data_IF_754111963525
#
_entry.id   IF_754111963525
#
_cell.length_a   1.000
_cell.length_b   1.000
_cell.length_c   1.000
_cell.angle_alpha   90.00
_cell.angle_beta   90.00
_cell.angle_gamma   90.00
#
_symmetry.space_group_name_H-M   'P 1'
#
loop_
_entity.id
_entity.type
_entity.pdbx_description
1 polymer ?
#
# COMPACT_ATOMS: atom_id res chain seq x y z
N UNK A 1 9.52 -47.77 -49.68
CA UNK A 1 10.35 -47.48 -48.88
C UNK A 1 10.97 -46.52 -48.03
N UNK A 2 9.90 -45.08 -48.39
CA UNK A 2 9.95 -43.89 -47.96
C UNK A 2 9.27 -43.63 -46.54
N UNK A 3 8.30 -44.32 -46.95
CA UNK A 3 7.24 -44.06 -45.55
C UNK A 3 7.67 -44.56 -44.00
N UNK A 4 8.34 -45.87 -43.71
CA UNK A 4 8.83 -46.24 -42.29
C UNK A 4 10.25 -45.03 -42.04
N UNK A 5 11.25 -44.34 -42.47
CA UNK A 5 11.91 -43.94 -41.69
C UNK A 5 11.13 -42.23 -41.33
N UNK A 6 10.35 -42.07 -41.29
CA UNK A 6 9.24 -41.04 -40.96
C UNK A 6 9.19 -41.10 -39.59
N UNK A 7 8.81 -42.16 -39.74
CA UNK A 7 7.69 -42.67 -38.44
C UNK A 7 8.89 -43.05 -37.03
N UNK A 8 9.66 -43.85 -37.39
CA UNK A 8 11.18 -44.15 -36.60
C UNK A 8 11.87 -42.72 -36.29
N UNK A 9 12.45 -41.96 -36.79
CA UNK A 9 12.59 -40.62 -36.35
C UNK A 9 11.95 -39.87 -35.37
N UNK A 10 10.44 -40.05 -35.67
CA UNK A 10 9.91 -39.00 -34.50
C UNK A 10 9.64 -39.47 -32.99
N UNK A 11 9.49 -41.09 -33.37
CA UNK A 11 9.37 -41.55 -32.19
C UNK A 11 10.99 -41.30 -31.41
N UNK A 12 11.88 -42.03 -32.08
CA UNK A 12 13.27 -41.66 -31.48
C UNK A 12 13.59 -40.02 -31.09
N UNK A 13 12.95 -39.35 -31.24
CA UNK A 13 12.97 -37.70 -31.31
C UNK A 13 12.10 -37.38 -29.97
N UNK A 14 11.01 -38.20 -29.74
CA UNK A 14 9.97 -37.74 -27.89
C UNK A 14 10.76 -39.16 -27.16
N UNK A 15 11.37 -40.08 -27.34
CA UNK A 15 11.82 -40.55 -26.48
C UNK A 15 12.71 -40.47 -25.88
N UNK A 16 13.75 -39.33 -26.52
CA UNK A 16 15.15 -38.51 -26.38
C UNK A 16 14.50 -37.35 -25.46
N UNK A 17 13.82 -36.47 -25.87
CA UNK A 17 12.69 -35.50 -24.95
C UNK A 17 12.10 -35.98 -23.97
N UNK A 18 11.72 -37.19 -23.69
CA UNK A 18 11.02 -37.80 -22.46
C UNK A 18 12.32 -38.27 -21.31
N UNK A 19 13.20 -39.14 -21.89
CA UNK A 19 14.68 -39.50 -21.05
C UNK A 19 15.42 -38.28 -20.66
N UNK A 20 15.30 -37.27 -22.10
CA UNK A 20 15.96 -35.87 -21.36
C UNK A 20 14.97 -35.21 -19.60
N UNK A 21 13.86 -35.45 -19.96
CA UNK A 21 13.16 -34.56 -19.23
C UNK A 21 12.94 -35.15 -17.64
N UNK A 22 13.71 -36.58 -17.90
CA UNK A 22 13.62 -37.64 -16.63
C UNK A 22 14.90 -37.38 -16.14
N UNK A 23 16.18 -36.73 -16.65
CA UNK A 23 17.18 -36.42 -16.41
C UNK A 23 17.56 -35.17 -15.61
N UNK A 24 16.37 -34.32 -15.70
CA UNK A 24 16.61 -32.17 -15.04
C UNK A 24 16.11 -32.90 -13.81
N UNK A 25 17.80 -33.16 -12.44
CA UNK A 25 17.80 -33.04 -11.03
C UNK A 25 16.55 -32.65 -10.85
N UNK A 26 15.52 -33.22 -10.06
CA UNK A 26 14.77 -32.81 -9.60
C UNK A 26 15.08 -31.84 -8.13
N UNK A 27 15.51 -30.61 -8.24
CA UNK A 27 15.79 -29.87 -7.33
C UNK A 27 15.19 -29.76 -5.88
N UNK A 28 15.22 -31.30 -5.35
CA UNK A 28 14.81 -31.28 -4.09
C UNK A 28 15.30 -30.43 -2.58
N UNK A 29 14.44 -29.72 -2.68
CA UNK A 29 14.34 -28.66 -1.67
C UNK A 29 14.37 -29.66 -0.22
N UNK A 30 15.93 -29.89 0.25
CA UNK A 30 15.65 -30.18 1.66
C UNK A 30 14.35 -29.94 2.44
N UNK A 31 13.84 -30.48 3.35
CA UNK A 31 12.80 -29.89 4.35
C UNK A 31 13.71 -29.10 4.98
N UNK A 32 13.34 -27.75 5.42
CA UNK A 32 14.32 -26.83 6.61
C UNK A 32 14.31 -27.44 7.82
N UNK A 33 15.19 -27.18 8.38
CA UNK A 33 15.61 -27.76 9.70
C UNK A 33 16.12 -26.84 10.82
N UNK A 34 16.37 -27.52 12.41
CA UNK A 34 16.63 -26.74 13.06
C UNK A 34 15.52 -25.87 13.57
N UNK A 35 16.07 -24.83 14.93
CA UNK A 35 15.27 -23.71 15.59
C UNK A 35 14.39 -23.10 14.27
N UNK A 36 13.17 -22.90 14.26
CA UNK A 36 12.55 -22.09 13.57
C UNK A 36 13.07 -20.81 13.72
N UNK A 37 12.85 -19.65 12.62
CA UNK A 37 12.84 -18.13 12.95
C UNK A 37 11.66 -17.75 13.21
N UNK A 38 11.17 -16.70 14.12
CA UNK A 38 10.08 -16.37 14.66
C UNK A 38 9.44 -14.94 13.80
N UNK A 39 8.54 -15.02 13.23
CA UNK A 39 8.35 -13.68 12.76
C UNK A 39 6.78 -13.25 12.93
N UNK A 40 6.99 -12.35 14.30
CA UNK A 40 5.32 -12.16 14.65
C UNK A 40 4.66 -10.70 13.83
N UNK A 41 2.97 -10.84 14.04
CA UNK A 41 2.11 -10.09 13.21
C UNK A 41 1.44 -9.19 14.25
N UNK A 42 1.27 -8.17 14.58
CA UNK A 42 -0.27 -7.13 15.20
C UNK A 42 -0.51 -7.06 14.80
N UNK A 43 -2.23 -6.72 14.51
CA UNK A 43 -2.87 -5.93 13.68
C UNK A 43 -4.53 -6.24 14.58
N UNK A 44 -5.69 -6.03 14.08
CA UNK A 44 -6.77 -6.33 14.04
C UNK A 44 -7.03 -7.67 12.80
N UNK A 45 -7.15 -8.53 12.91
CA UNK A 45 -7.72 -9.54 12.42
C UNK A 45 -9.05 -9.88 11.45
N UNK A 46 -9.80 -8.89 12.22
CA UNK A 46 -11.05 -8.75 11.70
C UNK A 46 -11.00 -7.63 10.99
N UNK A 47 -10.36 -6.35 10.65
CA UNK A 47 -10.57 -5.45 10.05
C UNK A 47 -10.43 -6.23 8.42
N UNK A 48 -11.44 -5.35 7.48
CA UNK A 48 -10.67 -5.73 5.82
C UNK A 48 -9.40 -5.09 6.15
N UNK A 49 -8.99 -4.47 5.94
CA UNK A 49 -7.99 -3.78 5.68
C UNK A 49 -6.37 -4.31 6.15
N UNK A 50 -6.59 -5.38 7.52
CA UNK A 50 -5.50 -5.47 8.28
C UNK A 50 -5.11 -7.22 8.00
N UNK A 51 -7.12 -8.09 7.67
CA UNK A 51 -6.95 -9.10 7.38
C UNK A 51 -6.49 -9.75 6.00
N UNK A 52 -6.54 -8.50 5.17
CA UNK A 52 -5.23 -9.47 3.78
C UNK A 52 -3.89 -8.99 3.86
N UNK A 53 -3.31 -8.26 4.84
CA UNK A 53 -2.23 -7.95 4.82
C UNK A 53 -1.20 -9.52 5.55
N UNK A 54 -2.17 -9.87 6.86
CA UNK A 54 -1.64 -10.89 7.51
C UNK A 54 -1.71 -11.80 6.32
N UNK A 55 -2.76 -12.41 5.73
CA UNK A 55 -3.21 -13.09 5.09
C UNK A 55 -1.84 -13.24 3.36
N UNK A 56 -1.53 -12.68 3.02
CA UNK A 56 -0.27 -12.29 1.93
C UNK A 56 1.08 -12.50 2.97
N UNK A 57 0.97 -12.08 4.10
CA UNK A 57 2.60 -12.63 4.90
C UNK A 57 2.51 -13.91 5.49
N UNK A 58 1.39 -14.49 5.14
CA UNK A 58 1.56 -16.21 5.55
C UNK A 58 1.82 -16.84 4.03
N UNK A 59 1.09 -16.29 3.55
CA UNK A 59 1.48 -16.82 1.75
C UNK A 59 3.21 -16.79 1.49
N UNK A 60 3.62 -15.87 2.09
CA UNK A 60 4.84 -15.43 1.79
C UNK A 60 5.97 -16.47 2.63
N UNK A 61 5.45 -16.58 3.78
CA UNK A 61 6.07 -17.66 4.67
C UNK A 61 5.88 -18.79 3.95
N UNK A 62 5.11 -19.37 3.70
CA UNK A 62 4.93 -20.97 3.29
C UNK A 62 5.83 -20.59 2.14
N UNK A 63 5.59 -19.94 1.13
CA UNK A 63 6.91 -19.75 -0.20
C UNK A 63 7.92 -19.98 0.56
N UNK A 64 8.66 -20.00 1.26
CA UNK A 64 9.97 -18.98 1.76
C UNK A 64 10.20 -20.88 2.32
N UNK A 65 9.21 -21.54 2.89
CA UNK A 65 9.46 -22.71 3.86
C UNK A 65 9.60 -23.90 2.62
N UNK A 66 8.53 -23.81 1.95
CA UNK A 66 8.71 -24.85 0.47
C UNK A 66 9.29 -24.33 -0.36
N UNK A 67 10.37 -23.72 0.02
CA UNK A 67 11.79 -22.99 -0.85
C UNK A 67 13.37 -23.63 0.10
N UNK A 68 12.72 -24.23 1.00
CA UNK A 68 14.08 -24.50 2.10
C UNK A 68 14.41 -23.43 3.18
N UNK A 69 13.31 -22.26 3.58
CA UNK A 69 13.18 -21.49 4.72
C UNK A 69 14.43 -20.51 4.35
N UNK A 70 14.70 -20.50 5.38
CA UNK A 70 15.79 -18.73 5.38
C UNK A 70 17.20 -19.23 6.38
N UNK A 71 18.44 -20.07 5.40
CA UNK A 71 19.30 -20.16 5.95
C UNK A 71 19.54 -21.68 5.65
N UNK A 72 18.25 -22.56 5.40
CA UNK A 72 17.86 -24.28 5.58
C UNK A 72 17.07 -23.92 6.91
N UNK A 73 17.02 -22.74 7.59
CA UNK A 73 15.77 -23.18 8.90
C UNK A 73 14.27 -22.55 8.57
N UNK A 74 13.47 -23.49 9.22
CA UNK A 74 12.10 -23.08 9.04
C UNK A 74 11.23 -21.53 9.61
N UNK A 75 10.96 -21.12 8.58
CA UNK A 75 9.98 -19.75 9.69
C UNK A 75 8.76 -19.94 10.40
N UNK A 76 8.48 -19.40 11.63
CA UNK A 76 7.62 -19.53 12.13
C UNK A 76 6.34 -18.12 12.25
N UNK A 77 5.36 -18.47 11.42
CA UNK A 77 4.59 -16.93 11.37
C UNK A 77 3.67 -17.45 12.46
N UNK A 78 3.40 -15.93 13.79
CA UNK A 78 3.19 -16.21 14.69
C UNK A 78 1.87 -14.65 14.72
N UNK A 79 0.74 -15.02 14.86
CA UNK A 79 -0.33 -13.77 14.61
C UNK A 79 -1.14 -13.65 16.39
N UNK A 80 -0.76 -12.50 16.53
CA UNK A 80 -1.41 -11.86 17.64
C UNK A 80 -2.86 -10.59 17.35
N UNK A 81 -4.05 -10.68 17.98
CA UNK A 81 -5.23 -10.11 17.85
C UNK A 81 -5.32 -8.95 18.28
N UNK A 82 -4.86 -7.41 18.16
CA UNK A 82 -4.78 -6.47 18.73
C UNK A 82 -6.04 -5.92 18.85
N UNK A 83 -7.35 -6.34 18.27
CA UNK A 83 -8.63 -6.07 17.68
C UNK A 83 -8.70 -4.33 17.54
N UNK A 84 -7.96 -3.61 16.97
CA UNK A 84 -7.80 -2.54 16.70
C UNK A 84 -8.10 -1.52 18.47
N UNK A 85 -7.42 -2.14 19.15
CA UNK A 85 -7.27 -1.57 20.61
C UNK A 85 -5.80 -1.18 20.99
N UNK A 86 -5.35 -0.16 21.71
CA UNK A 86 -4.17 0.40 21.84
C UNK A 86 -3.51 -0.73 22.87
N UNK A 87 -4.17 -0.90 24.04
CA UNK A 87 -3.42 -1.50 25.01
C UNK A 87 -3.54 -3.21 24.68
N UNK A 88 -4.28 -3.97 23.94
CA UNK A 88 -4.98 -4.85 23.54
C UNK A 88 -3.26 -5.06 22.61
N UNK A 89 -3.19 -4.37 21.71
CA UNK A 89 -2.28 -4.50 20.47
C UNK A 89 -0.97 -4.61 21.17
N UNK A 90 -0.53 -3.73 22.52
CA UNK A 90 0.83 -3.04 23.17
C UNK A 90 0.51 -4.57 23.78
N UNK A 91 -0.22 -5.49 24.58
CA UNK A 91 -0.11 -6.47 25.51
C UNK A 91 0.25 -7.65 23.99
N UNK A 92 -0.39 -8.27 22.88
CA UNK A 92 0.03 -8.74 21.66
C UNK A 92 1.47 -8.74 21.38
N UNK A 93 1.58 -7.58 20.98
CA UNK A 93 3.41 -7.26 20.54
C UNK A 93 4.36 -7.55 21.74
N UNK A 94 3.93 -7.38 23.06
CA UNK A 94 4.98 -8.27 24.43
C UNK A 94 4.60 -9.49 24.65
N UNK A 95 3.70 -10.16 24.13
CA UNK A 95 3.67 -11.83 24.27
C UNK A 95 4.63 -12.13 22.78
N UNK A 96 4.28 -11.96 21.70
CA UNK A 96 5.11 -12.06 20.39
C UNK A 96 6.65 -11.88 21.19
N UNK A 97 7.31 -10.86 21.55
CA UNK A 97 8.22 -10.91 21.99
C UNK A 97 9.01 -11.57 23.01
N UNK A 98 8.14 -11.38 24.31
CA UNK A 98 8.68 -11.88 25.61
C UNK A 98 8.38 -13.53 25.34
N UNK A 99 7.31 -14.16 25.06
CA UNK A 99 6.96 -15.43 25.05
C UNK A 99 7.62 -16.45 23.71
N UNK A 100 6.87 -15.90 22.59
CA UNK A 100 7.16 -16.63 21.66
C UNK A 100 8.52 -16.16 20.52
N UNK A 101 9.25 -15.15 21.51
CA UNK A 101 10.61 -15.02 20.58
C UNK A 101 10.81 -14.34 19.43
N UNK A 102 9.51 -13.41 19.00
CA UNK A 102 9.61 -13.10 17.63
C UNK A 102 11.15 -12.43 17.55
N UNK A 103 11.65 -13.14 16.06
CA UNK A 103 13.38 -11.70 15.80
C UNK A 103 12.37 -10.87 14.84
N UNK A 104 11.23 -10.87 14.54
CA UNK A 104 10.73 -9.69 13.45
C UNK A 104 9.39 -9.49 13.74
N UNK A 105 8.99 -8.52 13.96
CA UNK A 105 7.33 -8.50 13.75
C UNK A 105 6.78 -7.36 13.30
N UNK A 106 5.99 -7.80 12.08
CA UNK A 106 5.35 -6.65 11.75
C UNK A 106 3.80 -6.30 12.12
N UNK A 107 3.83 -4.86 12.28
CA UNK A 107 2.67 -3.85 13.31
C UNK A 107 1.61 -3.36 11.95
N UNK A 108 0.43 -3.53 12.02
CA UNK A 108 -0.44 -3.24 11.12
C UNK A 108 -1.64 -2.58 11.93
N UNK A 109 -2.11 -1.24 12.20
CA UNK A 109 -2.68 -0.33 12.76
C UNK A 109 -2.75 0.87 12.35
N UNK A 110 -3.48 1.69 13.19
CA UNK A 110 -3.38 3.56 13.04
C UNK A 110 -2.06 3.60 13.91
N UNK A 111 -1.93 4.86 13.37
CA UNK A 111 0.09 5.54 13.99
C UNK A 111 -0.20 5.61 15.77
N UNK A 112 -1.40 5.63 16.14
CA UNK A 112 -1.56 5.81 17.55
C UNK A 112 -1.24 4.51 18.63
N UNK A 113 -1.52 3.30 17.51
CA UNK A 113 -1.00 2.11 18.12
C UNK A 113 0.49 1.82 17.78
N UNK A 114 0.61 2.24 16.74
CA UNK A 114 2.27 1.92 16.14
C UNK A 114 3.16 2.55 17.21
N UNK A 115 3.02 3.84 17.63
CA UNK A 115 3.54 4.77 18.55
C UNK A 115 3.83 4.42 19.74
N UNK A 116 2.53 3.46 20.15
CA UNK A 116 2.27 2.70 21.63
C UNK A 116 3.20 1.85 21.65
N UNK A 117 3.27 0.54 20.62
CA UNK A 117 3.84 -0.31 20.33
C UNK A 117 5.36 -0.01 19.82
N UNK A 118 5.64 1.09 19.70
CA UNK A 118 7.16 1.55 19.12
C UNK A 118 7.73 2.07 20.80
N UNK A 119 7.01 2.33 21.83
CA UNK A 119 7.49 2.64 22.83
C UNK A 119 7.76 1.43 23.70
N UNK A 120 6.88 0.62 23.72
CA UNK A 120 7.25 -0.79 24.37
C UNK A 120 8.51 -1.52 24.21
N UNK A 121 7.99 -1.67 22.23
CA UNK A 121 9.44 -2.01 21.90
C UNK A 121 10.88 -1.50 22.41
N UNK A 122 11.18 -0.15 22.46
CA UNK A 122 12.22 0.31 22.70
C UNK A 122 12.62 0.06 24.27
N UNK A 123 11.64 -0.21 25.10
CA UNK A 123 11.82 -0.93 26.78
C UNK A 123 12.29 -1.98 26.58
N UNK A 124 11.68 -2.67 25.80
CA UNK A 124 12.00 -4.49 25.43
C UNK A 124 12.98 -4.76 24.76
N UNK A 125 14.18 -3.58 23.95
CA UNK A 125 14.69 -3.83 22.96
C UNK A 125 16.07 -4.71 23.76
N UNK A 126 16.50 -4.39 24.63
CA UNK A 126 18.02 -4.32 25.54
C UNK A 126 17.74 -5.64 26.08
N UNK A 127 17.14 -6.19 26.22
CA UNK A 127 16.47 -7.59 26.62
C UNK A 127 16.06 -8.65 25.54
N UNK A 128 15.58 -8.00 24.65
CA UNK A 128 14.76 -8.84 23.69
C UNK A 128 14.64 -8.33 22.24
N UNK A 129 16.28 -8.50 22.15
CA UNK A 129 16.53 -7.81 20.09
C UNK A 129 15.17 -8.10 19.48
N UNK A 130 15.48 -7.45 18.61
CA UNK A 130 14.18 -7.90 17.84
C UNK A 130 14.73 -6.38 16.73
N UNK A 131 13.54 -6.82 15.51
CA UNK A 131 13.90 -5.80 14.47
C UNK A 131 11.61 -5.39 14.69
N UNK A 132 11.15 -4.39 14.52
CA UNK A 132 9.48 -3.87 14.53
C UNK A 132 9.48 -2.83 12.77
N UNK A 133 8.99 -3.59 12.48
CA UNK A 133 8.24 -3.18 10.98
C UNK A 133 6.77 -2.40 11.10
N UNK A 134 6.38 -1.03 10.82
CA UNK A 134 5.05 -0.64 10.86
C UNK A 134 4.98 -1.17 9.59
N UNK A 135 3.66 -1.51 8.92
CA UNK A 135 2.84 -1.65 7.95
C UNK A 135 1.81 -0.67 7.49
N UNK A 136 1.81 0.27 6.46
CA UNK A 136 0.44 1.40 6.78
C UNK A 136 0.50 2.30 7.39
N UNK A 137 1.41 2.30 8.60
CA UNK A 137 0.82 3.67 9.38
C UNK A 137 1.97 5.04 8.60
N UNK A 138 1.08 6.07 8.91
CA UNK A 138 1.54 7.14 7.99
C UNK A 138 2.38 8.16 8.71
N UNK A 139 1.92 8.01 10.21
CA UNK A 139 2.53 9.41 11.17
C UNK A 139 3.85 9.65 11.02
N UNK A 140 3.88 10.58 10.74
CA UNK A 140 5.98 10.84 11.06
C UNK A 140 6.78 11.00 11.92
N UNK A 141 6.01 11.22 13.08
CA UNK A 141 6.46 11.01 14.39
C UNK A 141 6.80 9.17 14.87
N UNK A 142 6.89 8.44 14.03
CA UNK A 142 6.86 7.04 13.90
C UNK A 142 8.32 7.23 13.59
N UNK A 143 8.85 7.32 12.48
CA UNK A 143 10.43 7.58 12.38
C UNK A 143 11.20 8.70 12.42
N UNK A 144 10.40 10.11 13.03
CA UNK A 144 11.09 11.40 13.62
C UNK A 144 11.65 11.05 15.02
N UNK A 145 11.06 9.72 15.75
CA UNK A 145 11.36 9.37 16.83
C UNK A 145 12.57 8.70 16.72
N UNK A 146 13.00 7.84 15.47
CA UNK A 146 13.91 6.90 15.61
C UNK A 146 15.25 8.54 15.44
N UNK A 147 15.12 9.16 14.99
CA UNK A 147 16.46 10.49 15.01
C UNK A 147 16.78 11.14 16.42
N UNK A 148 15.71 11.63 16.62
CA UNK A 148 15.32 12.19 18.14
C UNK A 148 15.38 11.17 19.21
N UNK A 149 15.38 10.02 19.37
CA UNK A 149 16.03 9.02 20.36
C UNK A 149 16.77 7.76 20.27
N UNK A 150 17.44 8.21 18.96
CA UNK A 150 18.81 7.00 19.04
C UNK A 150 19.49 6.84 20.34
N UNK A 151 20.16 5.60 20.09
CA UNK A 151 19.84 4.48 19.84
C UNK A 151 18.26 4.22 20.17
N UNK A 152 17.17 4.37 20.77
CA UNK A 152 16.27 3.32 21.09
C UNK A 152 15.37 2.41 20.32
N UNK A 153 15.65 3.38 19.28
CA UNK A 153 14.76 3.33 18.14
C UNK A 153 15.08 2.24 16.63
N UNK A 154 16.41 2.57 16.78
CA UNK A 154 17.45 2.29 15.33
C UNK A 154 16.69 0.84 14.49
N UNK A 155 16.16 -0.15 15.40
CA UNK A 155 15.26 -1.17 15.30
C UNK A 155 14.03 -1.27 14.15
N UNK A 156 13.79 -0.13 14.15
CA UNK A 156 12.41 0.10 13.81
C UNK A 156 12.54 1.07 12.79
N UNK A 157 11.34 0.53 11.79
CA UNK A 157 11.16 0.45 10.19
C UNK A 157 10.17 0.59 9.54
N UNK A 158 9.80 1.19 8.73
CA UNK A 158 8.29 1.85 8.46
C UNK A 158 8.07 1.28 6.87
N UNK A 159 7.36 0.14 6.15
CA UNK A 159 7.17 0.07 4.79
C UNK A 159 6.22 0.56 4.29
N UNK A 160 5.93 1.54 4.69
CA UNK A 160 5.00 2.71 3.96
C UNK A 160 5.50 4.25 4.14
N UNK A 161 4.60 5.31 3.12
CA UNK A 161 4.92 6.85 3.35
C UNK A 161 5.11 7.47 4.80
N UNK A 162 5.83 7.82 5.11
CA UNK A 162 5.53 9.50 5.84
C UNK A 162 4.95 10.38 5.26
N UNK A 163 3.59 11.01 6.09
CA UNK A 163 3.03 12.14 5.04
C UNK A 163 3.52 13.08 4.62
N UNK A 164 4.75 13.53 4.58
CA UNK A 164 5.19 14.43 3.35
C UNK A 164 5.45 13.64 2.34
N UNK A 165 6.00 12.44 1.93
CA UNK A 165 5.54 11.68 0.79
C UNK A 165 4.31 11.64 -0.26
N UNK A 166 3.31 11.89 0.78
CA UNK A 166 2.56 12.34 -0.20
C UNK A 166 2.20 14.33 -0.82
N UNK A 167 2.96 14.54 -0.86
CA UNK A 167 2.91 16.14 -1.02
C UNK A 167 3.56 16.00 -2.81
N UNK A 168 4.27 14.94 -3.34
CA UNK A 168 4.44 14.39 -4.54
C UNK A 168 3.35 14.46 -5.39
N UNK A 169 2.23 13.38 -5.22
CA UNK A 169 0.76 12.90 -5.70
C UNK A 169 0.16 14.14 -5.21
N UNK A 170 -0.21 14.58 -4.16
CA UNK A 170 -0.81 15.96 -4.06
C UNK A 170 -0.36 17.06 -4.89
N UNK A 171 0.42 17.40 -5.32
CA UNK A 171 1.51 18.16 -6.58
C UNK A 171 0.86 18.07 -7.85
N UNK A 172 1.03 16.48 -7.90
CA UNK A 172 0.37 15.99 -9.52
C UNK A 172 -1.40 16.37 -9.59
N UNK A 173 -1.96 15.63 -8.25
CA UNK A 173 -3.59 16.01 -8.82
C UNK A 173 -3.80 17.59 -8.98
N UNK A 174 -3.26 18.51 -8.23
CA UNK A 174 -3.77 20.34 -8.25
C UNK A 174 -2.85 20.75 -9.68
N UNK A 175 -1.80 20.05 -9.76
CA UNK A 175 -1.14 20.97 -11.31
C UNK A 175 -1.73 20.28 -12.62
N UNK A 176 -1.90 18.64 -12.63
CA UNK A 176 -2.45 18.15 -13.24
C UNK A 176 -4.07 17.50 -13.53
N UNK A 177 -4.01 16.55 -12.71
CA UNK A 177 -5.07 16.06 -12.65
C UNK A 177 -6.40 16.57 -12.79
N UNK A 178 -6.54 17.59 -11.46
CA UNK A 178 -7.55 18.22 -11.57
C UNK A 178 -7.61 19.43 -12.92
N UNK A 179 -6.62 20.38 -13.39
CA UNK A 179 -7.05 21.10 -14.13
C UNK A 179 -6.67 20.85 -15.30
N UNK A 180 -6.46 20.00 -16.02
CA UNK A 180 -5.60 19.61 -17.26
C UNK A 180 -6.91 18.04 -17.66
N UNK A 181 -7.03 16.91 -16.39
CA UNK A 181 -8.37 15.82 -17.25
C UNK A 181 -9.32 16.10 -16.92
N UNK A 182 -9.81 17.15 -15.25
CA UNK A 182 -10.98 16.79 -14.84
C UNK A 182 -11.28 18.51 -15.25
N UNK A 183 -10.69 19.19 -15.58
CA UNK A 183 -11.56 20.93 -15.92
C UNK A 183 -11.55 21.70 -14.52
N UNK A 184 -11.11 21.15 -13.07
CA UNK A 184 -11.96 21.74 -12.51
C UNK A 184 -10.51 23.02 -11.77
N UNK A 185 -11.40 23.90 -11.25
CA UNK A 185 -10.89 25.10 -10.76
C UNK A 185 -11.03 25.78 -9.46
N UNK A 186 -12.08 24.51 -8.68
CA UNK A 186 -12.84 24.95 -7.35
C UNK A 186 -12.77 23.85 -6.62
N UNK A 187 -12.79 23.55 -5.67
CA UNK A 187 -12.15 22.30 -4.97
C UNK A 187 -13.05 22.53 -3.45
N UNK A 188 -13.26 21.11 -3.54
CA UNK A 188 -13.81 20.78 -1.75
C UNK A 188 -12.64 20.02 -1.29
N UNK A 189 -12.19 20.40 -0.15
CA UNK A 189 -11.66 19.34 0.75
C UNK A 189 -11.98 18.37 1.33
N UNK A 190 -12.38 17.32 2.12
CA UNK A 190 -12.57 16.23 3.16
C UNK A 190 -11.62 15.69 3.45
N UNK A 191 -11.21 15.50 4.84
CA UNK A 191 -10.25 14.36 5.16
C UNK A 191 -11.28 13.94 6.43
N UNK A 192 -10.85 12.44 6.56
CA UNK A 192 -10.99 12.10 7.67
C UNK A 192 -10.13 12.74 9.03
N UNK A 193 -10.63 12.59 10.27
CA UNK A 193 -10.29 13.66 11.20
C UNK A 193 -9.74 12.33 12.37
N UNK A 194 -8.50 12.20 11.88
CA UNK A 194 -7.51 11.19 12.52
C UNK A 194 -5.80 11.66 12.55
N UNK A 195 -5.13 11.56 13.34
CA UNK A 195 -4.01 11.88 13.28
C UNK A 195 -2.93 12.25 12.53
N UNK A 196 -3.05 10.70 11.61
CA UNK A 196 -2.34 10.71 10.48
C UNK A 196 -2.65 11.79 9.17
N UNK A 197 -3.72 12.62 9.23
CA UNK A 197 -3.99 13.64 8.57
C UNK A 197 -4.00 15.29 9.03
N UNK A 198 -2.71 15.25 10.35
CA UNK A 198 -2.56 16.45 10.62
C UNK A 198 -1.57 17.55 9.81
N UNK A 199 -0.90 17.09 9.70
CA UNK A 199 0.18 17.66 9.03
C UNK A 199 0.13 17.86 8.05
N UNK A 200 -0.94 17.38 6.83
CA UNK A 200 -1.49 17.99 5.64
C UNK A 200 -2.52 19.10 6.29
N UNK A 201 -3.20 19.43 7.04
CA UNK A 201 -4.19 20.59 7.53
C UNK A 201 -3.23 21.75 7.92
N UNK A 202 -1.68 20.90 8.93
CA UNK A 202 -1.01 22.43 9.35
C UNK A 202 -0.09 23.40 8.56
N UNK A 203 0.49 21.93 7.66
CA UNK A 203 1.90 22.21 6.89
C UNK A 203 2.59 21.34 8.11
N UNK A 204 3.95 21.12 7.26
CA UNK A 204 5.33 20.91 8.01
C UNK A 204 6.70 21.41 8.07
N UNK A 205 6.42 22.26 9.36
CA UNK A 205 7.26 23.67 9.39
C UNK A 205 8.53 23.42 9.24
N UNK A 206 8.89 22.10 9.78
CA UNK A 206 10.27 21.60 9.86
C UNK A 206 10.88 21.44 8.88
N UNK A 207 10.56 21.08 7.84
CA UNK A 207 10.28 20.73 5.91
C UNK A 207 10.20 21.59 5.40
N UNK A 208 9.34 22.77 5.83
CA UNK A 208 8.93 23.78 4.86
C UNK A 208 7.75 23.38 3.86
N UNK A 209 6.75 22.21 4.34
CA UNK A 209 5.91 22.24 3.62
C UNK A 209 4.93 22.70 3.91
N UNK A 210 3.93 23.42 3.05
CA UNK A 210 2.79 23.95 3.38
C UNK A 210 1.48 23.09 3.61
N UNK A 211 0.55 23.44 4.06
CA UNK A 211 -1.31 22.84 4.12
C UNK A 211 -1.32 22.17 2.81
N UNK A 212 -2.01 21.38 2.23
CA UNK A 212 -2.68 21.31 1.16
C UNK A 212 -3.75 22.03 0.64
N UNK A 213 -4.70 23.00 1.13
CA UNK A 213 -5.60 24.03 1.14
C UNK A 213 -4.24 24.90 0.40
N UNK A 214 -3.28 25.04 0.51
CA UNK A 214 -2.12 26.41 0.42
C UNK A 214 -1.82 25.37 -1.23
N UNK A 215 -1.33 24.59 -1.01
CA UNK A 215 -0.59 23.88 -2.33
C UNK A 215 -1.72 23.98 -3.76
N UNK A 216 -3.10 23.89 -2.78
CA UNK A 216 -4.29 23.63 -4.51
C UNK A 216 -4.37 25.12 -4.40
N UNK A 217 -3.98 26.31 -3.59
CA UNK A 217 -4.16 27.79 -4.10
C UNK A 217 -3.08 28.12 -4.88
N UNK A 218 -1.89 27.41 -4.63
CA UNK A 218 -0.57 28.38 -5.15
C UNK A 218 -0.53 27.36 -6.70
N UNK A 219 -1.02 26.46 -6.73
CA UNK A 219 -1.27 26.02 -8.12
C UNK A 219 -2.68 26.52 -9.20
N UNK A 220 -3.31 27.48 -8.52
CA UNK A 220 -4.34 28.23 -8.91
C UNK A 220 -6.20 27.40 -9.28
N UNK A 221 -5.50 26.72 -7.91
CA UNK A 221 -7.19 26.14 -7.25
C UNK A 221 -8.08 27.10 -6.28
N UNK A 222 -8.95 27.33 -6.45
CA UNK A 222 -9.36 27.66 -5.65
C UNK A 222 -9.94 26.74 -4.68
N UNK A 223 -9.63 26.73 -3.14
CA UNK A 223 -10.80 25.77 -2.59
C UNK A 223 -11.79 26.92 -1.90
N UNK A 224 -12.45 26.16 -2.14
CA UNK A 224 -14.40 26.66 -1.71
C UNK A 224 -15.00 25.84 -0.27
N UNK A 225 -14.41 24.68 -0.16
CA UNK A 225 -15.20 23.92 0.83
C UNK A 225 -13.82 23.16 1.73
N UNK A 226 -14.12 23.12 2.68
CA UNK A 226 -13.10 22.06 3.75
C UNK A 226 -13.52 21.65 5.06
N UNK A 227 -13.23 20.58 5.02
CA UNK A 227 -13.92 19.90 6.78
C UNK A 227 -13.11 18.82 6.76
N UNK A 228 -12.88 18.50 7.67
CA UNK A 228 -12.57 17.14 8.48
C UNK A 228 -13.91 16.78 9.44
N UNK A 229 -13.82 15.23 8.69
CA UNK A 229 -15.27 14.27 9.02
C UNK A 229 -14.62 13.32 9.93
N UNK A 230 -15.99 12.61 10.99
CA UNK A 230 -15.07 11.34 11.86
C UNK A 230 -15.44 10.49 10.54
N UNK A 231 -14.42 9.07 10.77
CA UNK A 231 -14.01 8.20 10.07
C UNK A 231 -15.22 7.45 10.17
N UNK A 232 -16.49 7.22 11.30
CA UNK A 232 -17.92 6.40 10.59
C UNK A 232 -18.90 7.57 11.40
N UNK A 233 -20.09 6.87 10.94
CA UNK A 233 -21.06 7.64 11.40
C UNK A 233 -21.50 9.18 11.18
N UNK A 234 -20.91 9.60 9.79
CA UNK A 234 -21.34 11.11 9.11
C UNK A 234 -22.35 10.83 8.46
N UNK A 235 -23.23 12.24 8.53
CA UNK A 235 -24.10 12.03 7.81
C UNK A 235 -23.48 13.04 6.99
N UNK A 236 -23.64 12.57 5.74
CA UNK A 236 -22.75 13.56 4.30
C UNK A 236 -23.90 14.22 3.81
N UNK A 237 -24.56 14.22 3.84
CA UNK A 237 -25.91 15.14 2.94
C UNK A 237 -25.79 16.45 3.37
N UNK A 238 -25.96 16.85 4.57
CA UNK A 238 -25.39 18.62 4.81
C UNK A 238 -24.21 18.97 4.45
N UNK A 239 -23.34 18.05 4.42
CA UNK A 239 -21.55 18.48 3.75
C UNK A 239 -22.04 18.88 2.14
N UNK A 240 -22.35 18.01 1.39
CA UNK A 240 -22.58 17.43 0.44
C UNK A 240 -23.76 18.72 -0.30
N UNK A 241 -24.59 19.16 0.41
CA UNK A 241 -25.34 20.24 0.24
C UNK A 241 -24.61 21.38 0.49
N UNK A 242 -23.77 21.88 1.60
CA UNK A 242 -22.62 23.01 1.47
C UNK A 242 -22.19 22.81 0.16
N UNK A 243 -21.40 22.05 -0.06
CA UNK A 243 -20.03 21.79 -1.35
C UNK A 243 -21.41 22.27 -2.69
N UNK A 244 -22.14 21.16 -2.61
CA UNK A 244 -22.82 22.00 -4.11
C UNK A 244 -23.41 23.83 -4.06
N UNK A 245 -23.33 24.09 -3.00
CA UNK A 245 -23.79 25.75 -2.73
C UNK A 245 -22.34 26.37 -2.58
N UNK A 246 -22.06 25.70 -2.54
CA UNK A 246 -20.09 26.45 -2.57
C UNK A 246 -19.63 26.09 -4.03
N UNK A 247 -20.65 25.30 -5.00
CA UNK A 247 -20.08 25.49 -6.66
C UNK A 247 -18.98 25.06 -6.99
N UNK A 248 -18.19 23.69 -5.68
CA UNK A 248 -16.85 23.03 -6.32
C UNK A 248 -17.28 22.69 -7.57
N UNK A 249 -15.83 22.35 -8.25
CA UNK A 249 -15.98 21.03 -9.16
C UNK A 249 -15.48 19.74 -8.95
N UNK A 250 -14.80 19.44 -8.03
CA UNK A 250 -14.02 18.35 -7.40
C UNK A 250 -13.70 18.46 -5.81
N UNK A 251 -14.55 17.12 -5.62
CA UNK A 251 -14.51 16.65 -4.10
C UNK A 251 -13.15 15.97 -4.09
N UNK A 252 -12.13 16.35 -3.25
CA UNK A 252 -10.81 15.64 -2.71
C UNK A 252 -11.41 14.54 -1.43
N UNK A 253 -11.34 13.84 -1.37
CA UNK A 253 -11.83 13.26 -0.06
C UNK A 253 -10.88 12.15 0.36
N UNK A 254 -9.46 12.78 1.71
CA UNK A 254 -8.74 12.00 2.01
C UNK A 254 -9.51 10.93 3.08
N UNK A 255 -9.31 9.68 2.79
CA UNK A 255 -9.84 8.59 3.96
C UNK A 255 -8.61 7.67 3.63
N UNK A 256 -9.17 6.85 5.20
CA UNK A 256 -8.54 5.24 5.24
C UNK A 256 -9.08 4.43 5.13
N UNK A 257 -8.98 3.05 5.66
CA UNK A 257 -9.63 1.96 6.17
C UNK A 257 -10.60 2.10 7.10
N UNK A 258 -10.42 3.12 7.96
CA UNK A 258 -11.72 3.53 9.12
C UNK A 258 -12.03 4.13 8.53
N UNK A 259 -12.45 4.80 7.53
CA UNK A 259 -13.91 5.52 6.94
C UNK A 259 -14.78 4.94 5.98
N UNK A 260 -15.82 4.85 6.18
CA UNK A 260 -17.25 4.39 5.42
C UNK A 260 -17.16 5.27 4.45
N UNK A 261 -16.27 5.14 3.14
CA UNK A 261 -16.54 5.53 2.12
C UNK A 261 -17.50 5.54 1.16
N UNK A 262 -17.83 4.21 1.43
CA UNK A 262 -19.21 3.27 0.40
C UNK A 262 -20.42 4.20 0.81
N UNK A 263 -20.47 4.58 2.78
CA UNK A 263 -21.85 5.54 2.70
C UNK A 263 -21.62 6.97 2.32
N UNK A 264 -20.32 7.80 2.10
CA UNK A 264 -20.45 8.54 1.14
C UNK A 264 -20.64 8.64 -0.08
N UNK A 265 -20.06 7.81 -0.68
CA UNK A 265 -20.31 7.54 -1.94
C UNK A 265 -21.64 7.48 -2.82
N UNK A 266 -22.43 6.56 -1.71
CA UNK A 266 -24.36 6.31 -1.61
C UNK A 266 -24.56 7.77 -1.70
N UNK A 267 -24.54 9.02 -0.50
CA UNK A 267 -24.91 9.61 0.24
C UNK A 267 -25.07 10.85 -1.15
N UNK A 268 -23.61 10.69 -1.76
CA UNK A 268 -22.76 11.84 -2.88
C UNK A 268 -24.15 12.08 -4.44
N UNK A 269 -24.22 10.01 -4.72
CA UNK A 269 -24.66 10.17 -5.67
C UNK A 269 -25.98 9.98 -5.80
N UNK A 270 -26.70 10.29 -4.81
CA UNK A 270 -28.03 10.83 -4.06
C UNK A 270 -28.68 12.29 -3.63
N UNK A 271 -27.66 13.04 -3.68
CA UNK A 271 -27.30 14.39 -3.29
C UNK A 271 -27.12 15.58 -4.62
N UNK A 272 -27.60 17.14 -3.83
CA UNK A 272 -27.25 17.88 -4.96
C UNK A 272 -25.76 18.17 -5.90
N UNK A 273 -24.78 17.12 -4.64
CA UNK A 273 -23.36 17.66 -5.18
C UNK A 273 -23.38 16.13 -6.08
N UNK A 274 -23.87 15.57 -7.34
CA UNK A 274 -24.14 14.31 -7.73
C UNK A 274 -23.26 14.70 -8.95
N UNK A 275 -23.54 15.90 -9.50
CA UNK A 275 -22.94 16.04 -10.45
C UNK A 275 -21.17 16.50 -10.63
N UNK A 276 -20.86 16.47 -9.19
CA UNK A 276 -19.62 17.04 -9.01
C UNK A 276 -18.18 16.01 -8.75
N UNK A 277 -17.36 16.23 -9.47
CA UNK A 277 -16.50 14.91 -9.88
C UNK A 277 -15.78 14.79 -8.17
N UNK A 278 -15.83 13.34 -7.81
CA UNK A 278 -15.25 12.36 -6.63
C UNK A 278 -14.12 11.98 -6.73
N UNK A 279 -12.85 12.36 -6.19
CA UNK A 279 -11.56 11.58 -5.96
C UNK A 279 -11.42 11.14 -4.69
N UNK A 280 -11.89 9.74 -4.27
CA UNK A 280 -11.23 9.45 -2.74
C UNK A 280 -10.07 9.13 -2.94
N UNK A 281 -9.51 9.21 -1.86
CA UNK A 281 -7.72 9.20 -1.53
C UNK A 281 -8.21 7.92 -0.32
N UNK A 282 -7.21 7.07 -0.83
CA UNK A 282 -7.42 6.03 -0.22
C UNK A 282 -8.47 4.88 0.54
N UNK A 283 -8.49 4.49 1.39
CA UNK A 283 -9.57 3.34 2.07
C UNK A 283 -9.83 2.57 0.82
N UNK A 284 -11.59 1.64 1.42
CA UNK A 284 -12.02 1.18 0.76
C UNK A 284 -12.25 1.24 -1.08
N UNK A 285 -12.11 2.11 -1.62
CA UNK A 285 -12.38 2.61 -2.92
C UNK A 285 -11.46 2.00 -3.91
N UNK A 286 -9.95 1.72 -2.91
CA UNK A 286 -8.92 0.70 -3.54
C UNK A 286 -8.98 -0.24 -4.03
N UNK A 287 -10.34 -0.94 -3.21
CA UNK A 287 -11.00 -2.53 -3.71
C UNK A 287 -11.51 -2.50 -5.24
N UNK A 288 -11.11 -3.96 -5.53
CA UNK A 288 -11.89 -4.33 -6.42
C UNK A 288 -13.71 -4.37 -6.41
N UNK A 289 -13.80 -4.28 -5.03
CA UNK A 289 -14.80 -4.80 -4.68
C UNK A 289 -15.91 -3.60 -4.79
N UNK A 290 -15.08 -2.38 -3.99
CA UNK A 290 -16.17 -0.83 -3.85
C UNK A 290 -17.23 -0.73 -4.71
N UNK A 291 -17.18 -1.27 -6.16
CA UNK A 291 -18.25 -1.03 -6.87
C UNK A 291 -19.46 -2.07 -6.47
N UNK A 292 -19.29 -2.65 -6.35
CA UNK A 292 -20.37 -3.83 -5.96
C UNK A 292 -20.98 -2.88 -4.07
N UNK A 293 -19.88 -2.90 -3.58
CA UNK A 293 -20.46 -2.11 -2.22
C UNK A 293 -21.39 -0.78 -2.09
N UNK A 294 -21.02 -0.17 -2.78
CA UNK A 294 -21.42 1.05 -3.25
C UNK A 294 -22.87 1.09 -4.20
N UNK A 295 -23.29 -0.20 -4.34
CA UNK A 295 -24.25 -0.99 -5.22
C UNK A 295 -24.35 -0.07 -7.09
N UNK A 296 -23.34 0.29 -7.31
CA UNK A 296 -23.05 1.02 -8.50
C UNK A 296 -23.07 2.60 -8.19
N UNK A 297 -23.42 3.00 -7.18
CA UNK A 297 -23.36 4.72 -6.98
C UNK A 297 -21.86 4.96 -7.33
N UNK A 298 -20.92 4.45 -7.27
CA UNK A 298 -19.69 4.56 -7.13
C UNK A 298 -19.21 5.14 -8.55
N UNK A 299 -20.26 5.25 -9.99
CA UNK A 299 -20.46 5.72 -11.21
C UNK A 299 -19.48 7.04 -11.13
N UNK A 300 -18.56 7.70 -11.97
CA UNK A 300 -18.01 8.81 -12.08
C UNK A 300 -16.61 8.73 -11.24
N UNK A 301 -16.78 7.82 -9.82
CA UNK A 301 -15.50 8.19 -9.00
C UNK A 301 -14.44 8.23 -9.25
N UNK A 302 -13.57 8.82 -8.74
CA UNK A 302 -12.07 8.64 -9.25
C UNK A 302 -11.27 8.04 -7.77
N UNK A 303 -10.77 6.59 -8.02
CA UNK A 303 -9.83 6.18 -6.70
C UNK A 303 -8.08 6.15 -7.48
N UNK A 304 -7.26 5.35 -6.52
CA UNK A 304 -6.58 4.62 -7.07
C UNK A 304 -6.52 3.43 -7.23
N UNK A 305 -5.95 2.48 -7.88
CA UNK A 305 -6.24 1.13 -7.67
C UNK A 305 -4.73 0.19 -7.21
N UNK A 306 -4.99 -1.13 -7.17
CA UNK A 306 -3.78 -1.61 -6.92
C UNK A 306 -3.90 -3.35 -6.86
N UNK A 307 -5.10 -3.58 -7.01
CA UNK A 307 -5.66 -4.85 -7.94
C UNK A 307 -5.20 -5.31 -9.41
N UNK A 308 -3.85 -5.20 -9.12
CA UNK A 308 -2.73 -5.07 -11.05
C UNK A 308 -2.99 -6.37 -11.54
N UNK A 309 -4.05 -7.18 -11.73
CA UNK A 309 -4.17 -8.70 -12.39
C UNK A 309 -4.09 -8.59 -13.81
N UNK A 310 -3.96 -7.28 -14.56
CA UNK A 310 -3.78 -7.20 -16.06
C UNK A 310 -2.78 -6.20 -16.03
N UNK A 311 -2.20 -5.28 -15.42
CA UNK A 311 -1.61 -4.51 -15.08
C UNK A 311 -0.13 -4.58 -14.64
N UNK A 312 1.41 -5.24 -15.54
CA UNK A 312 2.87 -6.24 -15.21
C UNK A 312 3.54 -4.43 -15.13
N UNK A 313 2.98 -4.29 -13.75
CA UNK A 313 4.68 -3.07 -13.31
C UNK A 313 6.01 -3.71 -13.33
N UNK A 314 5.86 -4.39 -12.80
CA UNK A 314 7.10 -5.39 -12.49
C UNK A 314 7.00 -6.59 -12.70
N UNK A 315 8.21 -8.00 -12.88
CA UNK A 315 7.66 -9.06 -13.53
C UNK A 315 6.59 -9.59 -12.01
N UNK A 316 6.80 -9.10 -10.98
CA UNK A 316 6.44 -9.83 -10.10
C UNK A 316 4.75 -9.65 -10.28
N UNK A 317 4.52 -8.13 -10.38
CA UNK A 317 2.85 -7.73 -10.38
C UNK A 317 1.41 -8.75 -10.75
N UNK A 318 1.78 -9.23 -11.59
CA UNK A 318 0.77 -10.23 -12.19
C UNK A 318 0.96 -11.77 -11.26
N UNK A 319 1.89 -12.40 -10.95
CA UNK A 319 2.08 -13.50 -10.26
C UNK A 319 1.68 -13.30 -9.01
N UNK A 320 1.65 -12.12 -8.53
CA UNK A 320 1.78 -12.14 -6.94
C UNK A 320 0.02 -11.63 -6.70
N UNK A 321 -0.44 -10.73 -7.92
CA UNK A 321 -1.71 -10.85 -7.84
C UNK A 321 -2.81 -12.03 -7.71
N UNK A 322 -2.49 -12.82 -9.21
CA UNK A 322 -3.22 -14.04 -9.34
C UNK A 322 -2.99 -15.01 -7.95
N UNK A 323 -1.53 -15.16 -7.67
CA UNK A 323 -1.49 -16.17 -6.22
C UNK A 323 -2.24 -15.47 -5.26
N UNK A 324 -2.51 -14.37 -5.11
CA UNK A 324 -3.64 -13.80 -4.06
C UNK A 324 -4.97 -14.07 -4.29
N UNK A 325 -5.54 -13.89 -5.71
CA UNK A 325 -6.56 -14.57 -5.77
C UNK A 325 -6.84 -15.59 -5.26
N UNK A 326 -5.94 -16.88 -5.87
CA UNK A 326 -6.08 -17.92 -6.08
C UNK A 326 -6.41 -18.89 -3.91
N UNK A 327 -5.89 -17.79 -3.56
CA UNK A 327 -6.20 -18.19 -1.65
C UNK A 327 -7.39 -16.73 -1.29
N UNK A 328 -8.19 -15.85 -2.31
CA UNK A 328 -8.86 -15.09 -1.79
C UNK A 328 -8.42 -14.37 -1.08
N UNK A 329 -7.22 -13.38 -1.23
CA UNK A 329 -6.85 -12.37 -0.65
C UNK A 329 -6.87 -11.70 -1.56
N UNK A 330 -7.92 -10.10 -1.20
CA UNK A 330 -7.63 -8.87 -1.85
C UNK A 330 -6.53 -8.29 -1.76
N UNK A 331 -6.49 -7.63 -3.16
CA UNK A 331 -5.43 -7.25 -3.13
C UNK A 331 -5.73 -5.39 -3.41
N UNK A 332 -4.79 -4.58 -1.96
CA UNK A 332 -4.78 -3.66 -2.17
C UNK A 332 -3.46 -3.11 -1.76
N UNK A 333 -2.80 -1.73 -1.53
CA UNK A 333 -1.38 -0.99 -1.55
C UNK A 333 -0.98 -1.63 -0.25
N UNK A 334 -1.00 -1.82 1.31
CA UNK A 334 -0.45 -2.25 2.37
C UNK A 334 -0.38 -3.91 1.56
N UNK A 335 -1.03 -4.47 0.65
CA UNK A 335 -0.51 -5.86 0.50
C UNK A 335 0.29 -6.36 0.31
N UNK A 336 0.37 -5.28 -0.91
CA UNK A 336 1.62 -5.65 -1.68
C UNK A 336 2.98 -5.30 -0.79
N UNK A 337 3.25 -4.55 0.17
CA UNK A 337 4.05 -4.19 1.03
C UNK A 337 4.06 -5.01 2.07
N UNK A 338 3.22 -5.88 2.66
CA UNK A 338 3.50 -6.56 3.52
C UNK A 338 3.62 -7.67 2.75
N UNK A 339 3.22 -8.36 1.31
CA UNK A 339 4.33 -9.56 1.07
C UNK A 339 5.66 -9.03 1.15
N UNK A 340 5.94 -7.84 0.46
CA UNK A 340 7.42 -7.34 0.42
C UNK A 340 8.49 -7.34 1.80
N UNK A 341 7.89 -7.11 2.67
CA UNK A 341 8.19 -7.04 4.12
C UNK A 341 8.86 -8.64 4.36
N UNK A 342 8.60 -9.59 4.54
CA UNK A 342 8.29 -10.89 4.59
C UNK A 342 9.58 -11.44 3.46
N UNK A 343 9.91 -11.05 2.30
CA UNK A 343 10.86 -10.95 1.10
C UNK A 343 12.10 -10.17 1.88
N UNK A 344 11.95 -9.13 2.03
CA UNK A 344 12.74 -7.98 2.61
C UNK A 344 13.60 -8.33 4.21
N UNK A 345 12.69 -8.53 5.00
CA UNK A 345 13.15 -9.89 6.46
C UNK A 345 13.93 -10.94 5.71
N UNK A 346 13.51 -11.68 5.01
CA UNK A 346 14.26 -12.77 4.62
C UNK A 346 15.96 -12.29 3.47
N UNK A 347 15.73 -11.42 3.03
CA UNK A 347 16.85 -10.84 2.49
C UNK A 347 17.77 -10.44 3.31
N UNK A 348 17.31 -9.82 4.49
CA UNK A 348 18.19 -8.57 5.44
C UNK A 348 18.71 -10.29 6.42
N UNK A 349 18.14 -11.20 6.55
CA UNK A 349 18.40 -12.19 7.54
C UNK A 349 19.69 -12.79 5.94
N UNK A 350 19.69 -13.59 5.06
CA UNK A 350 20.60 -13.73 4.28
C UNK A 350 21.89 -12.73 4.16
N UNK A 351 21.72 -11.67 3.81
CA UNK A 351 22.64 -10.61 4.54
C UNK A 351 23.78 -10.70 5.53
N UNK A 352 22.98 -11.08 6.47
CA UNK A 352 23.61 -11.11 7.66
C UNK A 352 23.95 -12.00 8.32
N UNK A 353 24.01 -13.30 6.94
CA UNK A 353 24.40 -14.67 7.27
C UNK A 353 23.75 -15.76 8.94
N UNK A 354 23.21 -15.16 9.47
CA UNK A 354 22.75 -15.29 10.80
C UNK A 354 21.67 -14.33 11.47
N UNK A 355 20.72 -14.80 12.86
CA UNK A 355 19.68 -14.44 13.07
C UNK A 355 19.74 -13.70 14.73
N UNK A 356 20.91 -14.19 15.27
CA UNK A 356 21.56 -13.13 16.31
C UNK A 356 21.63 -11.98 16.92
N UNK A 357 22.54 -11.51 15.45
CA UNK A 357 23.05 -10.39 15.43
C UNK A 357 22.38 -9.33 15.27
N UNK A 358 22.30 -8.86 16.54
CA UNK A 358 20.57 -7.94 16.14
C UNK A 358 21.51 -6.68 14.63
N UNK A 359 22.68 -6.15 15.40
CA UNK A 359 23.24 -4.68 14.85
C UNK A 359 23.31 -5.86 12.90
N UNK A 360 23.78 -6.89 12.66
CA UNK A 360 23.97 -6.85 11.85
C UNK A 360 22.34 -7.42 10.44
N UNK A 361 21.26 -7.97 11.54
CA UNK A 361 19.75 -7.65 11.11
C UNK A 361 19.22 -6.22 10.99
N UNK A 362 20.04 -5.05 11.50
CA UNK A 362 19.39 -3.73 11.22
C UNK A 362 19.87 -2.85 10.47
N UNK A 363 21.16 -3.40 10.02
CA UNK A 363 22.37 -3.35 8.37
C UNK A 363 21.72 -3.76 7.52
N UNK A 364 21.43 -5.32 7.64
CA UNK A 364 20.74 -6.00 6.58
C UNK A 364 19.68 -5.18 5.68
N UNK A 365 18.70 -5.08 6.87
CA UNK A 365 17.75 -3.97 6.54
C UNK A 365 17.57 -2.81 5.80
N UNK A 366 18.90 -2.26 6.31
CA UNK A 366 19.17 -0.93 5.66
C UNK A 366 19.70 -0.93 3.99
N UNK A 367 20.69 -1.93 4.41
CA UNK A 367 21.72 -2.41 2.84
C UNK A 367 20.76 -3.00 1.91
N UNK A 368 19.69 -4.14 2.05
CA UNK A 368 19.25 -4.74 0.87
C UNK A 368 18.12 -4.35 0.03
N UNK A 369 18.01 -4.44 -1.14
CA UNK A 369 16.90 -4.04 -1.94
C UNK A 369 16.35 -4.76 -2.54
N UNK A 370 14.81 -4.88 -2.49
CA UNK A 370 13.86 -6.28 -2.48
C UNK A 370 13.02 -5.81 -3.90
N UNK A 371 13.27 -6.36 -4.89
CA UNK A 371 11.90 -6.32 -5.92
C UNK A 371 10.87 -6.80 -5.29
N UNK A 372 9.89 -6.16 -6.16
CA UNK A 372 8.18 -6.66 -5.76
C UNK A 372 7.71 -6.00 -6.66
N UNK A 373 6.16 -6.34 -6.46
CA UNK A 373 5.33 -5.93 -6.98
C UNK A 373 4.77 -4.26 -7.50
N UNK A 374 5.21 -3.47 -6.98
CA UNK A 374 5.32 -2.16 -7.07
C UNK A 374 6.41 -1.93 -7.12
N UNK A 375 7.68 -2.17 -7.34
CA UNK A 375 9.36 -1.60 -7.57
C UNK A 375 10.18 -2.47 -7.11
N UNK A 376 10.44 -1.47 -5.99
CA UNK A 376 11.61 -1.81 -5.07
C UNK A 376 11.41 -1.26 -3.96
N UNK A 377 11.72 -2.12 -2.91
CA UNK A 377 11.77 -1.66 -1.37
C UNK A 377 12.80 -1.71 -0.88
N UNK A 378 13.52 -0.80 -0.37
CA UNK A 378 14.74 -0.23 0.28
C UNK A 378 14.14 1.04 1.10
N UNK A 379 14.69 0.67 2.10
CA UNK A 379 15.10 1.75 3.64
C UNK A 379 15.85 3.21 3.42
N UNK A 380 15.11 4.52 3.53
CA UNK A 380 16.09 5.54 3.73
C UNK A 380 17.02 5.55 5.30
N UNK A 381 18.10 5.51 4.64
CA UNK A 381 19.34 5.73 5.13
C UNK A 381 19.85 7.03 5.64
N UNK A 382 19.52 7.99 5.11
CA UNK A 382 20.10 9.45 5.42
C UNK A 382 18.82 9.89 6.47
N UNK A 383 19.63 10.43 7.76
CA UNK A 383 19.12 10.73 8.47
C UNK A 383 18.34 12.09 8.44
N UNK A 384 17.33 12.16 7.61
CA UNK A 384 15.98 13.13 7.57
C UNK A 384 15.05 13.16 8.15
N UNK A 385 14.48 13.49 8.89
CA UNK A 385 13.23 13.31 9.21
C UNK A 385 12.15 13.48 8.43
N UNK A 386 10.87 13.09 8.54
CA UNK A 386 10.62 11.79 9.35
C UNK A 386 11.01 10.42 8.19
N UNK A 387 12.01 10.49 6.73
CA UNK A 387 12.38 9.72 5.91
C UNK A 387 12.71 8.56 6.51
N UNK A 388 13.69 9.17 7.50
CA UNK A 388 14.79 7.50 8.56
C UNK A 388 14.14 6.92 8.64
N UNK A 389 14.83 5.63 7.89
CA UNK A 389 14.10 3.72 8.42
C UNK A 389 12.46 3.81 7.58
N UNK A 390 11.90 5.07 6.34
CA UNK A 390 10.93 4.38 5.98
C UNK A 390 11.21 4.13 4.55
N UNK A 391 10.49 3.45 4.42
CA UNK A 391 11.04 2.75 2.34
C UNK A 391 10.69 4.23 1.45
N UNK A 392 11.85 4.15 0.60
CA UNK A 392 12.40 4.53 -0.42
C UNK A 392 11.45 5.61 -1.28
N UNK A 393 9.97 6.39 -1.17
CA UNK A 393 9.32 6.41 -2.32
C UNK A 393 9.72 7.95 -2.99
N UNK A 394 9.94 9.32 -2.06
CA UNK A 394 10.16 11.06 -2.40
C UNK A 394 11.60 10.73 -2.02
N UNK A 395 12.30 11.72 -2.55
CA UNK A 395 13.86 12.72 -1.90
C UNK A 395 13.46 13.40 -0.66
N UNK A 396 14.23 12.72 0.54
CA UNK A 396 14.05 13.65 2.00
C UNK A 396 14.08 14.64 1.83
N UNK A 397 15.08 15.20 0.89
CA UNK A 397 14.94 16.99 0.98
C UNK A 397 14.24 17.47 0.07
N UNK A 398 13.56 16.38 -0.69
CA UNK A 398 12.44 17.57 -1.75
C UNK A 398 11.13 16.48 -1.96
N UNK A 399 10.18 16.43 -1.00
CA UNK A 399 9.23 15.19 -1.13
C UNK A 399 8.21 15.79 -2.21
N UNK A 400 8.81 16.78 -2.99
CA UNK A 400 7.40 16.85 -4.31
C UNK A 400 8.23 16.19 -5.33
N UNK A 401 9.57 15.24 -5.02
CA UNK A 401 10.18 14.24 -6.43
C UNK A 401 10.20 12.66 -5.74
N UNK A 402 9.95 11.99 -6.64
CA UNK A 402 9.53 11.02 -6.38
C UNK A 402 10.64 10.18 -6.89
N UNK A 403 11.42 8.81 -6.35
CA UNK A 403 12.71 8.18 -7.21
C UNK A 403 11.68 7.37 -7.96
N UNK A 404 12.63 6.84 -8.93
CA UNK A 404 11.90 6.14 -9.91
C UNK A 404 11.90 4.62 -9.76
N UNK A 405 11.17 3.94 -9.96
CA UNK A 405 11.00 2.55 -9.94
C UNK A 405 10.69 2.11 -8.32
N UNK A 406 10.40 3.02 -7.59
CA UNK A 406 10.20 2.78 -5.92
C UNK A 406 8.61 2.42 -5.56
N UNK A 407 8.20 3.06 -5.80
CA UNK A 407 6.52 3.14 -5.93
C UNK A 407 5.22 3.59 -6.79
N UNK A 408 4.19 3.42 -7.25
CA UNK A 408 3.23 4.27 -7.58
C UNK A 408 2.12 3.33 -7.50
N UNK A 409 0.97 4.23 -7.56
CA UNK A 409 -0.73 3.92 -8.28
C UNK A 409 -1.22 4.45 -9.24
N UNK A 410 -1.80 3.63 -10.00
CA UNK A 410 -2.43 4.21 -11.19
C UNK A 410 -4.36 4.93 -10.50
N UNK A 411 -4.19 5.71 -11.15
CA UNK A 411 -5.55 6.62 -11.03
C UNK A 411 -6.71 6.20 -12.04
N UNK A 412 -8.08 5.94 -11.67
CA UNK A 412 -8.98 5.87 -12.61
C UNK A 412 -10.12 6.46 -11.85
N UNK A 413 -10.83 5.92 -12.86
CA UNK A 413 -12.23 6.85 -12.60
C UNK A 413 -13.04 5.17 -13.09
N UNK A 414 -14.45 4.84 -12.34
CA UNK A 414 -15.47 4.06 -12.45
C UNK A 414 -16.47 4.60 -13.41
N UNK A 415 -16.58 3.53 -14.91
CA UNK A 415 -17.42 4.08 -15.72
C UNK A 415 -18.66 3.00 -15.83
N UNK A 416 -19.18 3.21 -16.76
CA UNK A 416 -20.26 2.04 -17.18
C UNK A 416 -20.34 0.60 -16.56
N UNK A 417 -21.32 0.36 -15.59
CA UNK A 417 -21.38 -1.46 -15.96
C UNK A 417 -19.77 -1.82 -14.79
N UNK A 418 -19.28 -0.65 -13.58
CA UNK A 418 -18.02 -0.52 -12.80
C UNK A 418 -16.62 -0.65 -14.21
N UNK A 419 -17.07 -0.73 -14.90
CA UNK A 419 -15.01 -0.52 -15.83
C UNK A 419 -14.76 0.48 -15.00
N UNK A 420 -13.61 0.08 -15.07
CA UNK A 420 -12.55 1.12 -14.46
C UNK A 420 -11.80 1.51 -15.60
N UNK A 421 -11.58 2.91 -15.87
CA UNK A 421 -10.55 3.74 -16.73
C UNK A 421 -9.60 4.09 -16.65
N UNK A 422 -8.35 4.11 -16.68
CA UNK A 422 -7.30 4.70 -16.05
C UNK A 422 -6.66 6.44 -16.59
N UNK A 423 -6.91 6.63 -15.90
CA UNK A 423 -6.97 8.42 -15.98
C UNK A 423 -5.46 9.17 -16.44
N UNK A 424 -4.82 8.62 -15.45
CA UNK A 424 -3.24 8.86 -14.72
C UNK A 424 -2.44 8.02 -13.91
N UNK A 425 -1.11 8.59 -13.53
CA UNK A 425 -0.68 7.86 -12.79
C UNK A 425 -0.35 9.07 -11.91
N UNK A 426 0.36 8.22 -10.04
CA UNK A 426 0.45 9.30 -9.13
C UNK A 426 1.74 10.19 -9.56
N UNK A 427 2.81 9.81 -9.81
CA UNK A 427 3.92 10.15 -10.64
C UNK A 427 4.26 9.47 -11.74
N UNK A 428 4.43 10.46 -12.76
CA UNK A 428 4.67 10.16 -14.15
C UNK A 428 6.23 9.65 -14.43
N UNK A 429 7.19 10.65 -13.63
CA UNK A 429 8.49 9.89 -13.04
C UNK A 429 8.30 8.46 -13.23
N UNK A 430 7.67 7.51 -12.39
CA UNK A 430 8.11 6.35 -12.21
C UNK A 430 7.50 5.22 -13.09
N UNK A 431 6.69 5.48 -13.85
CA UNK A 431 5.73 4.44 -14.51
C UNK A 431 6.10 4.68 -15.94
N UNK A 432 6.82 4.08 -16.72
CA UNK A 432 6.87 4.06 -18.23
C UNK A 432 6.24 2.55 -18.71
N UNK A 433 5.84 1.62 -17.85
CA UNK A 433 5.14 0.54 -17.84
C UNK A 433 3.58 0.97 -18.19
N UNK A 434 2.89 1.88 -16.80
CA UNK A 434 1.62 2.15 -17.12
C UNK A 434 1.03 3.23 -18.23
N UNK A 435 2.27 3.56 -18.94
CA UNK A 435 1.81 4.96 -20.10
C UNK A 435 0.97 4.11 -21.07
N UNK A 436 0.74 3.00 -21.65
CA UNK A 436 0.22 1.96 -22.44
C UNK A 436 -1.46 2.14 -21.78
N UNK A 437 -1.72 1.65 -20.56
CA UNK A 437 -3.45 2.09 -20.17
C UNK A 437 -3.77 3.11 -19.71
N UNK A 438 -3.03 4.34 -19.98
CA UNK A 438 -3.46 5.81 -19.27
C UNK A 438 -3.84 6.61 -20.46
N UNK A 439 -5.39 6.88 -20.51
CA UNK A 439 -6.41 7.47 -21.42
C UNK A 439 -6.78 8.90 -20.24
N UNK A 440 -6.24 9.67 -20.18
CA UNK A 440 -6.79 11.17 -19.69
C UNK A 440 -7.88 11.89 -20.57
N UNK A 441 -7.65 11.32 -21.90
CA UNK A 441 -8.85 11.76 -22.96
C UNK A 441 -10.38 11.01 -22.83
N UNK A 442 -10.47 10.04 -21.92
CA UNK A 442 -11.41 9.15 -21.55
C UNK A 442 -12.29 9.23 -20.37
N UNK A 443 -12.07 10.42 -19.39
CA UNK A 443 -12.88 10.86 -18.26
C UNK A 443 -13.65 11.53 -18.93
N UNK A 444 -14.45 11.26 -18.10
CA UNK A 444 -16.93 11.36 -18.04
C UNK A 444 -16.86 12.20 -16.73
N UNK A 445 -17.67 13.53 -17.13
CA UNK A 445 -18.16 13.78 -15.86
C UNK A 445 -19.45 13.31 -15.32
N UNK A 446 -19.57 13.02 -14.25
CA UNK A 446 -20.39 12.27 -13.57
C UNK A 446 -21.82 12.71 -14.10
N UNK A 447 -22.18 13.77 -14.76
CA UNK A 447 -23.68 13.88 -15.48
C UNK A 447 -23.59 13.29 -16.50
N UNK A 448 -22.10 13.48 -17.35
CA UNK A 448 -22.15 12.02 -18.94
C UNK A 448 -22.23 11.13 -18.31
N UNK A 449 -21.86 10.18 -17.56
CA UNK A 449 -22.05 9.35 -17.27
C UNK A 449 -23.23 8.90 -16.64
N UNK A 450 -24.34 9.54 -16.06
CA UNK A 450 -25.32 8.85 -15.48
C UNK A 450 -26.06 9.38 -16.86
N UNK A 451 -25.85 10.22 -17.86
CA UNK A 451 -26.65 10.14 -18.76
C UNK A 451 -26.39 9.34 -19.78
N UNK A 452 -25.18 8.86 -20.06
CA UNK A 452 -25.34 7.35 -20.71
C UNK A 452 -26.13 5.95 -20.57
N UNK A 453 -25.79 5.68 -18.95
CA UNK A 453 -26.65 5.09 -18.04
C UNK A 453 -27.95 5.47 -18.27
N UNK A 454 -28.44 6.56 -18.09
CA UNK A 454 -29.97 6.37 -18.50
C UNK A 454 -30.40 5.58 -20.31
N UNK A 455 -29.77 5.49 -21.09
CA UNK A 455 -29.57 5.48 -22.73
C UNK A 455 -29.69 6.55 -23.54
N UNK A 456 -29.27 7.96 -23.03
CA UNK A 456 -28.66 8.87 -23.85
C UNK A 456 -27.51 8.84 -24.40
N UNK A 457 -27.49 9.23 -25.61
CA UNK A 457 -26.13 9.54 -26.77
C UNK A 457 -25.59 10.22 -26.15
#
# INVERSE_FOLDING_TARGET
MKKGIRVVGFIVSVVVIAVMAMLLPSVSFSEPQGEPIVIGYVGNVASPGTKPCMDIQKMAVDEINAAGGILGRPVKYIVQDGKGDTSLSVEAFRKLIIEDKATFVSVEGRSEICLAIQEASGVLFKEYPHILIFNGPMGSELTARIIDQAPKYDHCFRDYDPEPAHYAPMKYYFTYLYPKVIKAKRLAILWEDLAWTTEWRKGIDYINLPTWEKMAKDSGIEVVYSKAVKPRGTLYFPILQQIAEAKADVIFYCSSWFTDTESFTKQWADSAAKDIAVHLYGGVSQTHDFWRMTGGKALGVISSYYDLDTIALTPYTIPLVKKAHDRNIPMQQHVHYAYADILHMKNAIEYAKETDNIKMLIKGMEEVTTPYSLGKMKYQTQKVKPFYHSTMHVEPNNPYKSYPGYAFWAIFQYQENGKMVFLSESCPENVKAMQKYINPKAYKTPAQLRKIQAGGK
#
